data_IF_699659357240
#
_entry.id   IF_699659357240
#
_cell.length_a   1.000
_cell.length_b   1.000
_cell.length_c   1.000
_cell.angle_alpha   90.00
_cell.angle_beta   90.00
_cell.angle_gamma   90.00
#
_symmetry.space_group_name_H-M   'P 1'
#
loop_
_entity.id
_entity.type
_entity.pdbx_description
1 polymer ?
#
# COMPACT_ATOMS: atom_id res chain seq x y z
N UNK A 1 -21.76 -0.60 6.50
CA UNK A 1 -20.36 0.15 5.70
C UNK A 1 -20.35 1.14 4.32
N UNK A 2 -20.17 1.90 4.42
CA UNK A 2 -20.41 2.59 2.66
C UNK A 2 -18.78 2.13 2.46
N UNK A 3 -18.37 1.68 1.00
CA UNK A 3 -17.45 1.26 0.32
C UNK A 3 -17.48 1.70 -0.54
N UNK A 4 -16.10 2.69 -1.07
CA UNK A 4 -15.68 2.92 -2.43
C UNK A 4 -15.21 2.25 -3.86
N UNK A 5 -15.34 2.37 -4.65
CA UNK A 5 -14.57 1.25 -5.96
C UNK A 5 -13.74 2.50 -6.34
N UNK A 6 -12.51 1.87 -7.68
CA UNK A 6 -11.89 2.51 -7.92
C UNK A 6 -12.38 3.68 -9.05
N UNK A 7 -13.50 3.67 -9.15
CA UNK A 7 -14.06 4.81 -10.35
C UNK A 7 -14.71 5.78 -9.36
N UNK A 8 -14.80 5.85 -8.22
CA UNK A 8 -15.49 6.52 -7.02
C UNK A 8 -13.85 7.81 -6.66
N UNK A 9 -14.30 9.03 -6.94
CA UNK A 9 -13.30 10.35 -6.34
C UNK A 9 -13.16 10.09 -5.39
N UNK A 10 -12.12 9.64 -4.51
CA UNK A 10 -11.85 9.53 -3.11
C UNK A 10 -10.45 10.04 -2.92
N UNK A 11 -9.89 9.65 -3.45
CA UNK A 11 -8.55 10.38 -4.03
C UNK A 11 -8.32 11.94 -3.67
N UNK A 12 -7.91 12.61 -2.66
CA UNK A 12 -7.58 14.11 -3.48
C UNK A 12 -6.61 14.78 -3.92
N UNK A 13 -7.17 15.59 -4.65
CA UNK A 13 -5.74 15.28 -5.87
C UNK A 13 -4.45 15.97 -5.75
N UNK A 14 -4.46 16.93 -4.32
CA UNK A 14 -3.08 17.34 -3.83
C UNK A 14 -2.36 16.62 -3.46
N UNK A 15 -2.45 15.29 -2.97
CA UNK A 15 -2.15 13.97 -2.22
C UNK A 15 -1.01 13.48 -3.28
N UNK A 16 -1.59 13.26 -4.21
CA UNK A 16 -0.58 12.76 -5.42
C UNK A 16 -0.32 13.67 -6.91
N UNK A 17 -1.83 13.99 -7.08
CA UNK A 17 -1.55 14.36 -8.59
C UNK A 17 -1.11 15.96 -9.12
N UNK A 18 -1.46 16.82 -8.02
CA UNK A 18 -0.79 17.81 -8.44
C UNK A 18 0.54 18.27 -7.79
N UNK A 19 1.06 17.46 -7.20
CA UNK A 19 2.47 17.04 -6.83
C UNK A 19 3.63 16.69 -8.32
N UNK A 20 2.83 15.85 -8.54
CA UNK A 20 2.95 15.45 -10.45
C UNK A 20 2.86 16.44 -11.62
N UNK A 21 2.37 16.51 -11.19
CA UNK A 21 1.74 17.72 -12.40
C UNK A 21 2.97 19.14 -12.20
N UNK A 22 2.80 19.15 -11.20
CA UNK A 22 4.68 20.15 -10.50
C UNK A 22 5.57 19.80 -11.03
N UNK A 23 5.78 18.89 -10.52
CA UNK A 23 7.25 18.23 -11.09
C UNK A 23 7.27 18.22 -12.67
N UNK A 24 6.08 17.91 -13.35
CA UNK A 24 6.10 18.00 -14.86
C UNK A 24 6.43 19.22 -15.53
N UNK A 25 5.90 20.12 -14.99
CA UNK A 25 6.20 22.06 -14.76
C UNK A 25 7.74 22.64 -14.87
N UNK A 26 8.05 22.01 -13.96
CA UNK A 26 9.42 22.43 -13.77
C UNK A 26 9.96 21.64 -14.95
N UNK A 27 10.07 20.64 -14.96
CA UNK A 27 10.45 20.14 -16.39
C UNK A 27 10.38 20.30 -17.77
N UNK A 28 9.40 21.44 -17.94
CA UNK A 28 8.85 21.83 -19.27
C UNK A 28 7.61 21.08 -19.61
N UNK A 29 7.31 19.85 -19.16
CA UNK A 29 6.36 18.87 -19.81
C UNK A 29 4.37 19.66 -19.67
N UNK A 30 3.79 20.12 -20.92
CA UNK A 30 2.64 20.80 -20.59
C UNK A 30 1.64 19.69 -20.17
N UNK A 31 0.94 20.26 -18.76
CA UNK A 31 -0.12 19.49 -17.86
C UNK A 31 -1.27 19.06 -18.87
N UNK A 32 -1.49 19.86 -19.76
CA UNK A 32 -2.37 18.99 -21.00
C UNK A 32 -2.03 17.58 -21.19
N UNK A 33 -0.90 17.80 -21.60
CA UNK A 33 -0.36 16.10 -22.23
C UNK A 33 -0.60 15.22 -21.00
N UNK A 34 -0.59 15.52 -19.68
CA UNK A 34 -0.09 14.68 -18.61
C UNK A 34 -1.78 14.37 -18.46
N UNK A 35 -2.55 15.21 -18.50
CA UNK A 35 -3.97 14.93 -18.26
C UNK A 35 -4.81 14.17 -19.32
N UNK A 36 -4.63 14.27 -20.41
CA UNK A 36 -4.59 13.69 -21.60
C UNK A 36 -5.62 12.18 -21.45
N UNK A 37 -6.66 12.09 -21.19
CA UNK A 37 -7.43 10.95 -21.63
C UNK A 37 -7.78 10.37 -20.33
N UNK A 38 -7.57 11.07 -18.73
CA UNK A 38 -7.99 10.96 -17.63
C UNK A 38 -8.98 11.88 -17.51
N UNK A 39 -9.91 12.50 -18.19
CA UNK A 39 -11.07 13.54 -18.10
C UNK A 39 -11.05 14.48 -17.34
N UNK A 40 -9.85 15.13 -16.68
CA UNK A 40 -9.66 16.32 -15.57
C UNK A 40 -9.25 17.47 -16.56
N UNK A 41 -9.89 18.31 -15.98
CA UNK A 41 -9.52 19.92 -16.44
C UNK A 41 -8.36 20.52 -15.48
N UNK A 42 -7.35 21.27 -16.11
CA UNK A 42 -6.21 21.73 -15.16
C UNK A 42 -6.97 22.53 -14.48
N UNK A 43 -7.65 23.44 -15.15
CA UNK A 43 -8.43 24.70 -14.24
C UNK A 43 -9.25 24.16 -13.55
N UNK A 44 -10.10 22.68 -12.99
CA UNK A 44 -10.83 21.93 -11.79
C UNK A 44 -9.81 21.88 -10.81
N UNK A 45 -8.69 21.42 -11.21
CA UNK A 45 -8.31 21.00 -9.93
C UNK A 45 -7.39 22.14 -9.52
N UNK A 46 -7.28 23.53 -9.51
CA UNK A 46 -6.71 24.78 -9.25
C UNK A 46 -7.92 24.97 -8.27
N UNK A 47 -9.34 24.51 -8.36
CA UNK A 47 -10.24 24.17 -6.95
C UNK A 47 -9.49 23.63 -5.75
N UNK A 48 -9.96 24.14 -5.04
CA UNK A 48 -10.13 23.80 -3.87
C UNK A 48 -11.00 22.51 -3.51
N UNK A 49 -10.50 20.98 -2.73
CA UNK A 49 -10.98 20.05 -2.57
C UNK A 49 -10.98 18.70 -3.22
N UNK A 50 -10.79 18.73 -4.36
CA UNK A 50 -11.27 18.12 -5.68
C UNK A 50 -10.42 16.78 -5.61
N UNK A 51 -11.64 15.87 -5.26
CA UNK A 51 -10.89 14.77 -5.11
C UNK A 51 -11.19 14.25 -6.65
N UNK A 52 -10.40 13.06 -6.89
CA UNK A 52 -9.91 12.02 -8.39
C UNK A 52 -10.17 10.83 -8.02
N UNK A 53 -10.60 10.03 -9.14
CA UNK A 53 -11.07 8.67 -9.02
C UNK A 53 -8.98 7.83 -9.14
N UNK A 54 -9.21 6.75 -8.44
CA UNK A 54 -8.03 5.79 -9.29
C UNK A 54 -7.46 5.62 -10.46
N UNK A 55 -8.43 5.48 -11.48
CA UNK A 55 -8.39 5.72 -12.94
C UNK A 55 -7.85 6.87 -13.23
N UNK A 56 -8.12 7.72 -12.97
CA UNK A 56 -7.92 9.04 -13.09
C UNK A 56 -6.25 9.36 -13.24
N UNK A 57 -6.16 8.68 -11.88
CA UNK A 57 -4.71 9.12 -11.05
C UNK A 57 -3.65 8.15 -12.47
N UNK A 58 -3.89 7.03 -12.12
CA UNK A 58 -3.45 5.99 -13.21
C UNK A 58 -2.52 6.47 -14.40
N UNK A 59 -4.22 7.02 -14.88
CA UNK A 59 -3.83 7.92 -16.29
C UNK A 59 -2.94 8.94 -16.44
N UNK A 60 -2.97 9.65 -15.33
CA UNK A 60 -2.00 10.71 -15.48
C UNK A 60 -0.76 10.14 -14.93
N UNK A 61 -0.33 8.90 -14.68
CA UNK A 61 1.07 8.79 -13.96
C UNK A 61 1.63 8.02 -15.34
N UNK A 62 0.80 7.50 -15.62
CA UNK A 62 1.38 6.52 -17.42
C UNK A 62 1.62 7.79 -18.12
N UNK A 63 0.93 8.86 -18.25
CA UNK A 63 1.15 10.25 -19.52
C UNK A 63 2.63 10.68 -18.69
N UNK A 64 2.98 10.87 -17.80
CA UNK A 64 3.95 11.54 -17.09
C UNK A 64 5.36 10.59 -16.85
N UNK A 65 4.91 9.38 -16.68
CA UNK A 65 5.99 8.38 -17.11
C UNK A 65 6.64 8.10 -18.49
N UNK A 66 6.06 8.68 -19.49
CA UNK A 66 6.34 8.79 -20.97
C UNK A 66 6.80 10.05 -21.63
N UNK A 67 6.48 11.11 -20.52
CA UNK A 67 6.95 12.36 -21.12
C UNK A 67 8.47 13.25 -20.58
N UNK A 68 8.39 12.07 -18.86
CA UNK A 68 9.36 12.88 -18.38
C UNK A 68 10.75 12.29 -18.80
N UNK A 69 12.08 12.33 -19.00
CA UNK A 69 12.96 11.98 -19.39
C UNK A 69 13.79 10.73 -17.92
N UNK A 70 13.47 11.66 -16.81
CA UNK A 70 14.45 11.20 -15.65
C UNK A 70 13.09 10.42 -14.48
N UNK A 71 13.37 9.05 -13.84
CA UNK A 71 13.14 8.07 -13.57
C UNK A 71 12.97 8.65 -11.81
N UNK A 72 13.01 9.50 -11.34
CA UNK A 72 13.52 9.71 -9.71
C UNK A 72 12.46 10.39 -9.21
N UNK A 73 11.01 11.10 -10.37
CA UNK A 73 10.30 11.74 -9.65
C UNK A 73 8.87 11.41 -8.99
N UNK A 74 9.23 9.72 -9.28
CA UNK A 74 8.47 8.99 -8.38
C UNK A 74 8.88 9.14 -6.10
N UNK A 75 10.42 9.16 -6.24
CA UNK A 75 10.96 9.09 -5.26
C UNK A 75 10.78 11.04 -4.89
N UNK A 76 10.71 11.80 -5.47
CA UNK A 76 10.75 13.26 -4.99
C UNK A 76 8.87 13.63 -4.52
N UNK A 77 8.26 12.67 -5.29
CA UNK A 77 7.05 13.40 -4.93
C UNK A 77 6.96 12.45 -3.22
N UNK A 78 7.49 11.22 -2.98
CA UNK A 78 7.76 10.67 -1.89
C UNK A 78 8.38 11.66 -0.91
N UNK A 79 9.48 12.43 -0.78
CA UNK A 79 9.95 13.21 -0.21
C UNK A 79 9.30 14.40 0.27
N UNK A 80 8.21 15.23 -0.66
CA UNK A 80 7.64 15.57 -0.62
C UNK A 80 6.47 15.61 -0.27
N UNK A 81 5.64 14.08 0.25
CA UNK A 81 4.78 13.85 0.73
C UNK A 81 4.22 14.69 1.75
N UNK A 82 4.12 14.78 3.14
CA UNK A 82 3.65 15.19 4.47
C UNK A 82 4.25 16.73 4.50
N UNK A 83 4.81 17.73 3.02
CA UNK A 83 5.21 18.66 2.98
C UNK A 83 3.82 19.76 2.67
N UNK A 84 3.51 18.86 1.40
CA UNK A 84 2.61 19.64 0.22
C UNK A 84 1.23 19.63 0.30
N UNK A 85 0.88 18.65 1.21
CA UNK A 85 -0.75 18.65 1.53
C UNK A 85 -0.98 18.02 2.56
N UNK A 86 -1.97 19.13 3.75
CA UNK A 86 -2.03 18.81 5.05
C UNK A 86 -3.49 18.15 5.28
N UNK A 87 -3.42 17.00 5.77
CA UNK A 87 -4.18 16.21 6.14
C UNK A 87 -4.12 15.98 7.66
N UNK A 88 -5.80 15.69 8.44
CA UNK A 88 -6.00 15.21 9.66
C UNK A 88 -4.87 13.93 9.68
N UNK A 89 -4.97 13.26 8.88
CA UNK A 89 -4.42 11.73 9.16
C UNK A 89 -2.85 12.10 9.22
N UNK A 90 -2.36 12.67 7.97
CA UNK A 90 -0.89 13.17 7.96
C UNK A 90 -0.26 14.08 9.55
N UNK A 91 -1.55 14.87 9.66
CA UNK A 91 -0.85 15.45 11.19
C UNK A 91 -0.92 14.50 12.16
N UNK A 92 -2.42 13.53 12.43
CA UNK A 92 -2.06 12.28 13.26
C UNK A 92 -0.53 11.92 13.57
N UNK A 93 -0.35 11.79 11.61
CA UNK A 93 1.00 10.64 12.13
C UNK A 93 2.35 11.04 12.19
N UNK A 94 2.29 12.60 11.48
CA UNK A 94 3.77 13.41 12.08
C UNK A 94 3.58 13.32 13.18
N UNK A 95 2.76 13.76 14.16
CA UNK A 95 2.83 13.63 15.63
C UNK A 95 2.33 12.49 16.50
N UNK A 96 2.62 11.44 16.10
CA UNK A 96 2.56 10.45 16.83
C UNK A 96 3.72 10.10 17.42
N UNK A 97 3.67 9.14 18.69
CA UNK A 97 4.98 9.51 19.56
C UNK A 97 5.97 8.42 19.47
N UNK A 98 5.43 7.35 18.66
CA UNK A 98 6.51 6.58 18.33
C UNK A 98 5.79 5.51 17.17
N UNK A 99 6.77 4.58 16.53
CA UNK A 99 6.03 3.92 15.27
C UNK A 99 5.04 2.72 15.89
N UNK A 100 4.85 2.25 16.91
CA UNK A 100 3.56 1.70 17.46
C UNK A 100 2.24 2.47 17.12
N UNK A 101 2.45 3.57 17.64
CA UNK A 101 1.33 4.83 17.27
C UNK A 101 0.82 5.03 15.98
N UNK A 102 1.90 5.24 15.30
CA UNK A 102 1.64 5.33 13.34
C UNK A 102 1.33 4.33 13.11
N UNK A 103 1.79 2.77 13.59
CA UNK A 103 0.60 1.86 12.85
C UNK A 103 -0.55 1.55 13.36
N UNK A 104 -0.69 1.97 14.55
CA UNK A 104 -2.70 2.29 15.10
C UNK A 104 -3.53 2.90 14.34
N UNK A 105 -2.76 4.60 13.99
CA UNK A 105 -3.38 5.14 12.78
C UNK A 105 -3.86 4.74 11.68
N UNK A 106 -2.60 4.12 10.75
CA UNK A 106 -2.67 3.61 9.71
C UNK A 106 -3.40 1.82 9.88
N UNK A 107 -3.76 1.22 10.88
CA UNK A 107 -4.73 0.21 10.49
C UNK A 107 -5.86 0.42 10.87
N UNK A 108 -6.25 2.08 11.42
CA UNK A 108 -7.42 2.72 11.78
C UNK A 108 -8.14 3.50 10.40
N UNK A 109 -7.19 4.01 10.17
CA UNK A 109 -7.28 5.40 8.75
C UNK A 109 -6.53 5.11 7.58
N UNK A 110 -6.33 3.63 7.16
CA UNK A 110 -5.55 3.73 5.77
C UNK A 110 -5.80 4.23 4.84
N UNK A 111 -7.01 3.83 4.27
CA UNK A 111 -7.97 4.74 3.31
C UNK A 111 -8.01 6.17 3.23
N UNK A 112 -7.73 7.14 4.39
CA UNK A 112 -7.52 8.66 4.86
C UNK A 112 -6.17 8.68 4.00
N UNK A 113 -4.82 7.70 4.71
CA UNK A 113 -3.55 8.20 4.51
C UNK A 113 -3.25 7.79 2.82
N UNK A 114 -3.36 6.56 2.54
CA UNK A 114 -3.29 6.38 1.06
C UNK A 114 -4.05 5.17 0.42
N UNK A 115 -5.24 5.62 -0.25
CA UNK A 115 -6.60 4.75 -0.10
C UNK A 115 -6.34 3.55 -0.99
N UNK A 116 -5.68 3.42 -2.24
CA UNK A 116 -4.98 2.66 -3.05
C UNK A 116 -4.72 1.47 -2.40
N UNK A 117 -3.87 1.65 -1.49
CA UNK A 117 -2.94 0.44 -0.56
C UNK A 117 -3.34 -0.09 0.04
N UNK A 118 -3.33 -1.88 -0.06
CA UNK A 118 -3.60 -2.70 1.14
C UNK A 118 -2.67 -2.60 2.56
N UNK A 119 -2.72 -2.50 3.38
CA UNK A 119 -1.92 -2.71 4.42
C UNK A 119 -1.64 -4.20 5.33
N UNK A 120 -1.06 -5.08 5.80
CA UNK A 120 -1.23 -6.39 6.14
C UNK A 120 0.20 -6.01 7.18
N UNK A 121 0.35 -6.69 8.26
CA UNK A 121 0.58 -6.41 9.19
C UNK A 121 1.00 -7.82 10.07
N UNK A 122 2.30 -8.17 10.09
CA UNK A 122 2.55 -9.75 10.23
C UNK A 122 3.82 -9.28 11.57
N UNK A 123 3.83 -10.35 12.60
CA UNK A 123 5.00 -10.48 13.73
C UNK A 123 5.59 -11.63 13.29
N UNK A 124 6.69 -11.55 13.85
CA UNK A 124 7.96 -12.81 14.70
C UNK A 124 7.93 -12.22 15.69
N UNK A 125 8.97 -12.82 16.85
CA UNK A 125 9.49 -12.84 17.93
C UNK A 125 10.79 -11.85 17.89
N UNK A 126 10.97 -11.12 16.97
CA UNK A 126 12.25 -9.95 16.81
C UNK A 126 11.73 -8.85 16.06
N UNK A 127 10.54 -9.09 14.64
CA UNK A 127 10.46 -8.15 14.19
C UNK A 127 9.36 -8.03 13.72
N UNK A 128 8.74 -6.88 13.65
CA UNK A 128 7.26 -6.27 12.89
C UNK A 128 7.20 -6.21 11.59
N UNK A 129 6.66 -6.65 10.29
CA UNK A 129 6.72 -6.77 9.25
C UNK A 129 5.45 -6.12 8.02
N UNK A 130 5.83 -5.30 7.65
CA UNK A 130 4.40 -4.78 6.72
C UNK A 130 4.72 -5.06 5.35
N UNK A 131 3.24 -5.80 4.89
CA UNK A 131 3.20 -5.97 3.89
C UNK A 131 2.25 -5.36 3.10
N UNK A 132 3.00 -4.93 1.77
CA UNK A 132 2.23 -3.97 0.96
C UNK A 132 1.61 -4.09 -0.01
N UNK A 133 0.08 -4.15 -0.40
CA UNK A 133 -0.12 -4.03 -1.48
C UNK A 133 -0.72 -2.99 -2.78
N UNK A 134 0.15 -2.55 -3.57
CA UNK A 134 -0.43 -1.24 -4.21
C UNK A 134 -1.70 -2.11 -5.16
N UNK A 135 -2.85 -1.90 -4.37
CA UNK A 135 -4.07 -2.59 -5.27
C UNK A 135 -4.57 -2.25 -6.84
N UNK A 136 -3.37 -2.42 -7.33
CA UNK A 136 -3.19 -1.59 -8.53
C UNK A 136 -3.17 -2.54 -9.96
N UNK A 137 -4.49 -3.20 -10.00
CA UNK A 137 -4.81 -4.26 -10.98
C UNK A 137 -4.42 -3.71 -12.62
N UNK A 138 -4.16 -4.27 -13.39
CA UNK A 138 -4.54 -4.11 -14.63
C UNK A 138 -3.47 -2.73 -15.41
N UNK A 139 -2.75 -1.63 -14.61
CA UNK A 139 -1.84 -1.33 -14.73
C UNK A 139 -0.30 -1.53 -15.09
N UNK A 140 0.22 -1.31 -16.04
CA UNK A 140 1.34 -1.12 -16.95
C UNK A 140 2.55 -1.29 -15.50
N UNK A 141 3.28 -2.18 -15.56
CA UNK A 141 4.30 -2.68 -14.90
C UNK A 141 4.88 -1.55 -14.27
N UNK A 142 5.59 -0.65 -15.17
CA UNK A 142 6.27 0.89 -14.51
C UNK A 142 5.30 1.59 -13.92
N UNK A 143 3.96 1.59 -14.24
CA UNK A 143 3.24 2.69 -13.36
C UNK A 143 3.18 2.19 -11.91
N UNK A 144 3.22 0.54 -11.83
CA UNK A 144 2.69 -0.32 -10.41
C UNK A 144 3.87 0.06 -9.61
N UNK A 145 5.38 0.00 -10.34
CA UNK A 145 6.55 0.62 -9.82
C UNK A 145 6.72 1.80 -9.44
N UNK A 146 6.23 2.61 -10.01
CA UNK A 146 6.22 4.19 -9.74
C UNK A 146 5.43 4.52 -8.51
N UNK A 147 4.20 3.53 -8.47
CA UNK A 147 3.58 3.97 -6.86
C UNK A 147 4.46 3.03 -5.99
N UNK A 148 5.41 2.07 -6.16
CA UNK A 148 5.85 1.70 -5.53
C UNK A 148 7.03 1.74 -4.78
N UNK A 149 7.59 2.91 -5.67
CA UNK A 149 8.41 3.39 -5.38
C UNK A 149 8.42 5.10 -4.64
N UNK A 150 7.22 5.59 -4.84
CA UNK A 150 6.44 6.55 -4.46
C UNK A 150 6.30 6.32 -2.69
N UNK A 151 5.52 5.34 -2.54
CA UNK A 151 5.79 4.74 -1.33
C UNK A 151 6.87 4.40 -0.43
N UNK A 152 7.66 3.28 -0.84
CA UNK A 152 8.79 3.53 0.10
C UNK A 152 9.64 4.83 0.33
N UNK A 153 9.81 5.60 -0.76
CA UNK A 153 10.13 6.58 -0.61
C UNK A 153 9.00 7.99 1.04
N UNK A 154 8.54 8.19 0.77
CA UNK A 154 7.26 8.43 1.85
C UNK A 154 7.93 7.52 3.44
N UNK A 155 7.53 6.34 2.89
CA UNK A 155 8.18 5.59 4.01
C UNK A 155 9.42 6.15 4.71
N UNK A 156 10.29 5.86 3.72
CA UNK A 156 11.99 6.21 4.62
C UNK A 156 12.14 7.72 4.84
N UNK A 157 11.49 8.94 4.24
CA UNK A 157 11.90 9.77 4.20
C UNK A 157 11.30 10.75 5.70
N UNK A 158 10.04 9.87 5.86
CA UNK A 158 9.12 9.96 7.37
C UNK A 158 10.03 9.07 8.61
N UNK A 159 10.66 7.89 8.56
CA UNK A 159 11.35 7.38 9.53
C UNK A 159 12.36 8.30 9.58
N UNK A 160 13.54 8.74 8.42
CA UNK A 160 14.45 9.39 8.96
C UNK A 160 14.66 10.45 9.07
N UNK A 161 13.43 11.35 9.12
CA UNK A 161 12.93 12.78 9.63
C UNK A 161 12.29 12.67 11.21
N UNK A 162 11.55 11.26 11.52
CA UNK A 162 10.98 11.53 12.84
C UNK A 162 11.40 10.58 13.64
N UNK A 163 12.08 9.67 13.25
CA UNK A 163 12.75 8.12 14.10
C UNK A 163 14.32 8.35 13.36
N UNK A 164 15.27 8.85 13.65
CA UNK A 164 16.65 8.89 12.59
C UNK A 164 17.34 7.27 13.19
N UNK A 165 17.21 7.29 14.71
CA UNK A 165 17.74 5.92 15.47
C UNK A 165 16.82 4.56 14.60
N UNK A 166 15.77 4.78 14.28
CA UNK A 166 15.21 3.41 13.40
C UNK A 166 16.05 2.83 12.13
N UNK A 167 16.08 1.71 11.84
CA UNK A 167 16.66 0.93 10.73
C UNK A 167 15.52 0.04 10.35
N UNK A 168 15.43 0.22 8.47
CA UNK A 168 14.17 -0.41 8.26
C UNK A 168 14.83 -1.37 7.08
N UNK A 169 14.61 -2.34 6.52
CA UNK A 169 14.91 -3.16 5.40
C UNK A 169 13.68 -3.72 5.04
N UNK A 170 13.61 -3.08 3.58
CA UNK A 170 12.40 -3.14 2.14
C UNK A 170 12.81 -4.18 1.53
N UNK A 171 11.83 -4.80 0.91
CA UNK A 171 12.05 -6.41 0.02
C UNK A 171 11.18 -5.45 -0.99
N UNK A 172 11.12 -5.49 -1.92
CA UNK A 172 11.05 -5.30 -3.56
C UNK A 172 10.45 -6.38 -4.37
N UNK A 173 9.41 -6.27 -4.90
CA UNK A 173 8.70 -7.64 -5.51
C UNK A 173 8.82 -7.39 -7.37
N UNK A 174 10.22 -6.28 -7.36
CA UNK A 174 10.55 -6.46 -8.76
C UNK A 174 12.16 -6.59 -8.67
N UNK A 175 12.77 -6.87 -10.07
CA UNK A 175 13.94 -6.46 -10.39
C UNK A 175 15.02 -5.64 -10.02
N UNK A 176 15.96 -5.20 -9.45
CA UNK A 176 17.05 -4.16 -9.69
C UNK A 176 16.57 -3.16 -11.16
N UNK A 177 15.84 -2.07 -10.82
CA UNK A 177 16.21 -1.14 -12.21
C UNK A 177 17.56 -0.89 -12.53
N UNK A 178 17.40 -0.06 -13.72
CA UNK A 178 18.56 0.78 -14.45
C UNK A 178 19.05 1.60 -13.29
N UNK A 179 18.21 1.93 -13.06
CA UNK A 179 18.01 4.07 -11.97
C UNK A 179 18.35 3.71 -10.49
N UNK A 180 19.42 2.43 -10.24
CA UNK A 180 19.64 1.79 -8.70
C UNK A 180 20.19 3.46 -7.98
N UNK A 181 20.91 4.46 -8.79
CA UNK A 181 21.56 5.31 -7.91
C UNK A 181 20.55 6.31 -7.42
N UNK A 182 19.32 6.37 -7.86
CA UNK A 182 18.17 6.87 -7.68
C UNK A 182 18.07 6.41 -6.23
N UNK A 183 17.65 4.98 -5.89
CA UNK A 183 17.70 4.23 -4.49
C UNK A 183 18.36 4.04 -3.49
N UNK A 184 19.68 4.33 -3.79
CA UNK A 184 20.29 5.11 -2.99
C UNK A 184 20.78 6.30 -2.05
N UNK A 185 20.55 7.10 -3.30
CA UNK A 185 20.10 8.68 -2.99
C UNK A 185 19.14 9.09 -2.36
N UNK A 186 17.87 8.40 -2.39
CA UNK A 186 16.43 8.78 -1.78
C UNK A 186 15.55 8.27 -0.35
N UNK A 187 16.34 6.30 -0.96
CA UNK A 187 16.01 5.60 0.03
C UNK A 187 17.04 5.24 1.67
N UNK A 188 18.09 5.55 1.38
CA UNK A 188 19.33 5.44 2.58
C UNK A 188 18.79 4.09 3.69
N UNK A 189 18.01 3.23 3.28
CA UNK A 189 17.50 2.00 4.02
C UNK A 189 18.12 0.79 3.43
N UNK A 190 18.71 0.11 3.63
CA UNK A 190 18.81 -1.61 2.80
C UNK A 190 17.55 -1.55 1.95
N UNK A 191 17.45 -1.98 1.03
CA UNK A 191 16.92 -2.25 -0.40
C UNK A 191 17.33 -3.96 -0.72
N UNK A 192 16.34 -4.85 -1.15
CA UNK A 192 16.38 -6.04 -1.50
C UNK A 192 15.29 -6.02 -2.72
N UNK A 193 16.21 -6.16 -3.83
CA UNK A 193 14.94 -6.71 -5.23
C UNK A 193 14.95 -8.09 -5.21
N UNK A 194 14.17 -8.40 -6.73
CA UNK A 194 13.30 -10.10 -6.83
C UNK A 194 12.79 -10.52 -5.66
N UNK A 195 12.13 -10.15 -4.86
CA UNK A 195 11.13 -10.58 -3.83
C UNK A 195 9.98 -10.41 -4.34
N UNK A 196 9.81 -11.96 -3.37
CA UNK A 196 7.84 -11.67 -3.84
C UNK A 196 6.78 -10.69 -3.51
N UNK A 197 7.12 -9.89 -2.41
CA UNK A 197 6.41 -9.02 -2.05
C UNK A 197 6.65 -7.80 -1.63
N UNK A 198 5.92 -6.36 -1.57
CA UNK A 198 6.78 -5.57 -0.86
C UNK A 198 6.85 -5.49 0.73
N UNK A 199 7.40 -5.71 1.32
CA UNK A 199 7.70 -6.07 3.00
C UNK A 199 8.62 -4.94 3.74
N UNK A 200 8.10 -4.45 4.39
CA UNK A 200 8.97 -3.93 5.19
C UNK A 200 9.38 -3.93 6.66
N UNK A 201 10.58 -4.07 7.06
CA UNK A 201 10.72 -5.05 8.32
C UNK A 201 11.29 -4.23 9.17
N UNK A 202 10.76 -4.21 10.49
CA UNK A 202 11.78 -3.34 11.54
C UNK A 202 11.65 -4.25 12.96
N UNK A 203 12.39 -4.03 13.58
CA UNK A 203 12.93 -4.66 15.07
C UNK A 203 11.86 -4.12 16.34
N UNK A 204 11.46 -5.35 16.90
CA UNK A 204 10.09 -5.33 17.55
C UNK A 204 10.97 -4.34 18.86
N UNK A 205 12.07 -3.90 19.32
CA UNK A 205 12.40 -3.14 20.24
C UNK A 205 12.48 -1.63 19.89
N UNK A 206 12.92 -1.47 18.42
CA UNK A 206 12.55 -0.25 17.77
C UNK A 206 11.11 1.07 17.90
N UNK A 207 10.57 -0.25 17.30
CA UNK A 207 8.71 0.22 17.61
C UNK A 207 8.36 1.49 18.51
N UNK A 208 9.40 1.58 20.03
CA UNK A 208 8.54 2.45 21.09
C UNK A 208 9.32 3.65 21.29
N UNK A 209 10.88 3.39 20.24
CA UNK A 209 11.52 4.59 19.79
C UNK A 209 10.46 5.76 19.68
N UNK A 210 11.21 7.15 21.14
CA UNK A 210 10.27 8.38 20.85
C UNK A 210 10.42 9.08 19.26
N UNK A 211 9.68 9.58 19.01
CA UNK A 211 9.27 10.42 17.70
C UNK A 211 9.93 12.05 18.65
N UNK A 212 11.09 12.15 17.22
CA UNK A 212 11.53 13.40 17.33
C UNK A 212 11.02 14.68 17.24
N UNK A 213 10.30 15.56 17.97
CA UNK A 213 9.54 16.76 18.21
C UNK A 213 8.06 16.52 17.76
N UNK A 214 7.31 15.54 18.68
CA UNK A 214 5.73 14.96 18.71
C UNK A 214 4.95 16.11 19.57
N UNK A 215 3.96 16.27 18.71
CA UNK A 215 2.97 17.32 19.64
C UNK A 215 1.40 16.10 20.11
N UNK A 216 1.72 16.32 20.92
CA UNK A 216 0.33 15.78 21.83
C UNK A 216 -0.81 16.55 21.17
N UNK A 217 -0.83 17.95 21.14
CA UNK A 217 -2.42 18.75 21.38
C UNK A 217 -2.55 18.52 19.85
N UNK A 218 -1.74 18.61 18.80
CA UNK A 218 -2.32 18.60 17.26
C UNK A 218 -2.29 17.03 16.83
N UNK A 219 -1.97 16.06 18.09
CA UNK A 219 -2.41 15.14 17.43
C UNK A 219 -3.53 14.46 18.05
N UNK A 220 -4.08 15.25 18.97
CA UNK A 220 -5.37 15.01 19.86
C UNK A 220 -6.37 15.54 19.36
N UNK A 221 -6.13 17.04 18.39
CA UNK A 221 -7.03 17.41 17.33
C UNK A 221 -7.00 16.98 16.41
N UNK A 222 -5.88 16.32 15.51
CA UNK A 222 -6.08 15.60 14.27
C UNK A 222 -7.15 14.18 14.86
N UNK A 223 -6.78 13.36 15.87
CA UNK A 223 -7.31 12.57 16.18
C UNK A 223 -9.04 12.40 15.94
N UNK A 224 -9.24 13.23 16.93
CA UNK A 224 -10.64 13.97 17.18
C UNK A 224 -11.27 14.62 15.97
N UNK A 225 -10.72 15.03 14.88
CA UNK A 225 -11.36 15.16 13.41
C UNK A 225 -11.59 13.83 12.54
N UNK A 226 -10.40 12.90 13.00
CA UNK A 226 -10.70 11.96 11.85
C UNK A 226 -11.74 10.95 12.23
N UNK A 227 -11.40 11.02 13.69
CA UNK A 227 -13.15 10.00 14.30
C UNK A 227 -14.27 10.99 14.16
N UNK A 228 -14.48 12.00 13.48
CA UNK A 228 -15.55 12.34 13.60
C UNK A 228 -15.82 12.03 11.68
N UNK A 229 -15.14 12.09 10.92
CA UNK A 229 -15.45 11.74 9.63
C UNK A 229 -16.50 10.65 9.38
N UNK A 230 -17.01 10.57 8.17
CA UNK A 230 -17.65 9.39 7.97
C UNK A 230 -16.38 8.60 7.24
N UNK A 231 -16.14 7.36 7.81
CA UNK A 231 -15.25 6.17 7.46
C UNK A 231 -15.53 5.64 5.84
N UNK A 232 -14.49 6.31 4.88
CA UNK A 232 -14.86 5.52 3.59
C UNK A 232 -13.69 4.39 3.75
N UNK A 233 -14.49 3.26 3.45
CA UNK A 233 -13.27 1.75 3.37
C UNK A 233 -13.35 1.49 1.81
N UNK A 234 -12.12 1.01 1.48
CA UNK A 234 -11.92 0.03 0.78
C UNK A 234 -12.50 -1.20 1.06
N UNK A 235 -13.39 -1.65 -0.01
CA UNK A 235 -13.83 -2.93 -0.28
C UNK A 235 -12.91 -4.14 -0.21
N UNK A 236 -12.26 -3.47 -0.86
CA UNK A 236 -10.85 -4.81 -1.21
C UNK A 236 -10.02 -4.90 0.10
N UNK A 237 -9.87 -4.08 0.77
CA UNK A 237 -9.16 -3.68 1.77
C UNK A 237 -10.29 -4.58 3.04
N UNK A 238 -11.32 -4.07 2.85
CA UNK A 238 -11.96 -5.08 4.15
C UNK A 238 -12.24 -6.76 4.28
N UNK A 239 -12.58 -6.89 2.89
CA UNK A 239 -12.29 -8.19 1.82
C UNK A 239 -10.63 -9.03 2.43
N UNK A 240 -9.78 -8.55 2.19
CA UNK A 240 -8.29 -9.06 2.44
C UNK A 240 -8.18 -9.02 3.84
N UNK A 241 -8.76 -8.22 4.66
CA UNK A 241 -8.39 -8.55 6.45
C UNK A 241 -9.53 -9.13 6.42
N UNK A 242 -10.80 -9.48 6.05
CA UNK A 242 -11.31 -10.94 6.60
C UNK A 242 -10.99 -12.07 6.42
N UNK A 243 -10.67 -12.30 5.01
CA UNK A 243 -9.90 -13.70 4.58
C UNK A 243 -8.32 -14.03 5.39
N UNK A 244 -7.55 -12.50 5.72
CA UNK A 244 -6.79 -13.20 5.94
C UNK A 244 -7.13 -13.67 7.89
N UNK A 245 -7.88 -13.29 8.46
CA UNK A 245 -8.59 -13.66 10.14
C UNK A 245 -9.35 -14.67 9.91
N UNK A 246 -10.00 -15.50 8.60
CA UNK A 246 -10.61 -16.50 8.69
C UNK A 246 -10.48 -17.48 6.89
N UNK A 247 -9.32 -17.74 6.47
CA UNK A 247 -8.90 -18.23 5.73
C UNK A 247 -10.10 -19.12 4.87
N UNK A 248 -11.00 -19.84 5.68
CA UNK A 248 -12.22 -20.75 4.71
C UNK A 248 -13.36 -19.87 4.37
N UNK A 249 -13.19 -18.78 4.73
CA UNK A 249 -14.59 -17.38 4.13
C UNK A 249 -14.86 -18.32 2.46
N UNK A 250 -16.04 -18.45 2.21
CA UNK A 250 -16.63 -18.29 1.24
C UNK A 250 -16.84 -17.05 0.43
N UNK A 251 -17.82 -16.83 -0.33
CA UNK A 251 -18.33 -15.89 -0.87
C UNK A 251 -19.22 -15.10 -0.35
N UNK A 252 -20.24 -16.09 -0.13
CA UNK A 252 -21.45 -16.07 0.48
C UNK A 252 -20.99 -15.27 2.33
N UNK A 253 -20.06 -16.09 3.05
CA UNK A 253 -19.76 -15.64 4.06
C UNK A 253 -19.20 -14.01 4.20
N UNK A 254 -18.41 -13.82 3.11
CA UNK A 254 -17.60 -12.54 2.83
C UNK A 254 -18.69 -11.60 2.48
N UNK A 255 -19.72 -12.25 1.85
CA UNK A 255 -20.89 -11.14 1.51
C UNK A 255 -21.27 -10.81 2.61
N UNK A 256 -21.88 -11.82 3.56
CA UNK A 256 -22.58 -11.22 4.60
C UNK A 256 -21.71 -10.37 5.47
N UNK A 257 -20.67 -10.87 5.96
CA UNK A 257 -19.88 -9.84 6.98
C UNK A 257 -19.78 -8.44 6.27
N UNK A 258 -19.61 -8.51 4.78
CA UNK A 258 -19.82 -6.64 4.28
C UNK A 258 -21.22 -6.68 4.11
N UNK A 259 -22.19 -6.80 5.03
CA UNK A 259 -23.74 -6.57 5.00
C UNK A 259 -24.16 -6.81 3.22
N UNK A 260 -23.90 -7.65 2.75
CA UNK A 260 -24.81 -7.22 1.02
C UNK A 260 -24.78 -8.92 0.62
N UNK A 261 -25.14 -8.85 -0.58
CA UNK A 261 -25.79 -9.93 -0.95
C UNK A 261 -24.37 -10.74 -2.05
N UNK A 262 -24.21 -11.76 -1.55
CA UNK A 262 -23.47 -12.23 -3.52
C UNK A 262 -23.21 -12.27 -4.45
N UNK A 263 -24.27 -11.72 -4.91
CA UNK A 263 -24.83 -11.11 -5.99
C UNK A 263 -23.76 -9.82 -5.98
N UNK A 264 -24.07 -8.55 -5.25
CA UNK A 264 -24.10 -6.71 -4.94
C UNK A 264 -22.78 -7.60 -5.15
N UNK A 265 -21.85 -8.67 -4.12
CA UNK A 265 -20.60 -8.16 -4.12
C UNK A 265 -19.23 -8.64 -5.26
N UNK A 266 -19.94 -9.61 -5.68
CA UNK A 266 -19.54 -10.24 -7.09
C UNK A 266 -19.73 -8.84 -8.35
N UNK A 267 -20.69 -8.26 -8.65
CA UNK A 267 -20.79 -7.18 -8.94
C UNK A 267 -19.67 -6.20 -8.62
N UNK A 268 -19.77 -5.94 -7.30
CA UNK A 268 -18.77 -4.92 -6.99
C UNK A 268 -17.34 -5.22 -7.42
N UNK A 269 -16.58 -6.40 -6.66
CA UNK A 269 -15.85 -6.93 -7.09
C UNK A 269 -15.33 -6.88 -9.00
N UNK A 270 -16.28 -6.99 -9.66
CA UNK A 270 -16.19 -7.10 -11.15
C UNK A 270 -16.49 -5.69 -11.93
N UNK A 271 -16.18 -4.53 -10.34
CA UNK A 271 -16.54 -3.23 -10.96
C UNK A 271 -14.59 -2.85 -10.77
N UNK A 272 -14.22 -3.68 -9.43
CA UNK A 272 -12.44 -3.32 -9.45
C UNK A 272 -11.85 -4.12 -9.92
N UNK A 273 -12.75 -4.70 -11.71
CA UNK A 273 -11.71 -5.84 -12.52
C UNK A 273 -11.04 -6.65 -11.66
N UNK A 274 -12.17 -7.26 -10.69
CA UNK A 274 -11.10 -8.53 -9.54
C UNK A 274 -12.47 -9.89 -9.96
N UNK A 275 -12.17 -10.45 -8.55
CA UNK A 275 -12.85 -12.12 -8.98
C UNK A 275 -12.78 -12.07 -7.00
N UNK A 276 -13.79 -12.88 -6.41
CA UNK A 276 -13.56 -13.09 -4.85
C UNK A 276 -12.53 -14.47 -4.92
N UNK A 277 -12.35 -15.05 -5.94
CA UNK A 277 -11.58 -16.18 -6.00
C UNK A 277 -9.75 -15.50 -5.98
N UNK A 278 -9.66 -14.54 -7.15
CA UNK A 278 -8.49 -14.12 -7.00
C UNK A 278 -8.26 -13.05 -5.90
N UNK A 279 -8.89 -11.82 -5.40
CA UNK A 279 -8.65 -11.76 -4.14
C UNK A 279 -8.19 -13.01 -2.59
N UNK A 280 -8.99 -13.86 -2.84
CA UNK A 280 -8.67 -14.76 -1.75
C UNK A 280 -7.28 -15.36 -2.15
N UNK A 281 -7.36 -15.69 -3.45
CA UNK A 281 -5.55 -16.60 -3.65
C UNK A 281 -4.72 -15.41 -3.28
N UNK A 282 -4.74 -14.04 -3.39
CA UNK A 282 -3.76 -12.96 -3.28
C UNK A 282 -3.39 -12.98 -1.41
N UNK A 283 -4.53 -12.96 -0.77
CA UNK A 283 -4.47 -12.92 0.80
C UNK A 283 -3.64 -14.38 1.11
N UNK A 284 -4.26 -15.54 0.45
CA UNK A 284 -3.57 -16.28 0.76
C UNK A 284 -2.10 -16.69 0.27
N UNK A 285 -1.73 -16.36 -0.75
CA UNK A 285 -0.47 -15.98 -1.32
C UNK A 285 0.38 -15.19 0.02
N UNK A 286 0.07 -14.23 0.20
CA UNK A 286 0.58 -13.42 0.98
C UNK A 286 1.02 -13.60 2.37
N UNK A 287 0.07 -14.25 2.92
CA UNK A 287 0.02 -15.13 4.08
C UNK A 287 1.08 -16.31 4.11
N UNK A 288 0.93 -16.62 3.11
CA UNK A 288 2.06 -17.99 3.16
C UNK A 288 3.42 -17.62 2.82
N UNK A 289 3.62 -16.81 1.82
CA UNK A 289 4.90 -16.22 1.61
C UNK A 289 5.74 -15.70 2.64
N UNK A 290 5.17 -14.71 3.72
CA UNK A 290 5.59 -13.87 4.67
C UNK A 290 5.81 -15.32 5.81
N UNK A 291 5.11 -16.43 5.88
CA UNK A 291 5.26 -17.85 6.76
C UNK A 291 6.47 -18.59 6.50
N UNK A 292 6.65 -18.48 5.19
CA UNK A 292 8.10 -19.66 4.53
C UNK A 292 8.84 -18.76 4.54
N UNK A 293 8.89 -17.35 4.06
CA UNK A 293 10.36 -16.61 4.07
C UNK A 293 10.73 -16.01 5.47
N UNK A 294 9.78 -15.66 6.26
CA UNK A 294 9.92 -14.52 7.39
C UNK A 294 9.97 -15.89 8.80
N UNK A 295 9.59 -16.61 8.86
CA UNK A 295 9.40 -17.86 10.23
C UNK A 295 10.01 -18.37 9.74
N UNK A 296 10.19 -19.47 11.17
CA UNK A 296 10.59 -20.58 11.03
C UNK A 296 9.03 -21.65 11.05
N UNK A 297 8.40 -21.51 10.79
CA UNK A 297 6.93 -22.20 10.68
C UNK A 297 7.25 -23.67 9.82
N UNK A 298 6.73 -24.82 10.38
CA UNK A 298 6.76 -25.44 9.30
C UNK A 298 5.09 -25.59 8.30
N UNK A 299 5.79 -26.50 7.27
CA UNK A 299 4.79 -26.38 6.28
C UNK A 299 3.20 -27.37 7.34
N UNK A 300 3.31 -27.32 7.89
CA UNK A 300 2.20 -28.13 8.64
C UNK A 300 1.00 -27.00 9.27
N UNK A 301 2.42 -26.30 10.01
CA UNK A 301 1.67 -25.03 10.73
C UNK A 301 1.20 -24.29 10.03
N UNK A 302 1.50 -23.74 8.41
CA UNK A 302 1.24 -22.78 7.32
C UNK A 302 -0.11 -23.36 7.03
N UNK A 303 -0.04 -24.59 7.00
CA UNK A 303 -1.64 -25.28 6.38
C UNK A 303 -2.56 -25.32 7.30
N UNK A 304 -2.16 -25.06 8.63
CA UNK A 304 -3.31 -25.26 9.83
C UNK A 304 -3.05 -23.73 9.65
N UNK A 305 -3.05 -22.65 9.79
CA UNK A 305 -2.83 -21.27 9.74
C UNK A 305 -4.29 -21.09 8.35
N UNK A 306 -4.05 -21.39 7.26
CA UNK A 306 -4.38 -21.58 6.36
C UNK A 306 -6.37 -22.20 5.99
N UNK A 307 -6.42 -22.68 7.23
CA UNK A 307 -7.30 -23.53 7.78
C UNK A 307 -7.26 -24.91 6.03
N UNK A 308 -6.25 -25.31 6.09
CA UNK A 308 -5.91 -26.39 4.27
C UNK A 308 -5.66 -27.68 5.56
N UNK A 309 -6.57 -28.60 5.18
CA UNK A 309 -6.15 -30.23 6.54
C UNK A 309 -5.10 -30.44 5.48
N UNK A 310 -5.11 -30.76 4.57
CA UNK A 310 -3.77 -31.57 4.09
C UNK A 310 -2.61 -31.12 3.08
N UNK A 311 -1.69 -31.18 3.47
CA UNK A 311 -0.13 -31.03 2.91
C UNK A 311 0.24 -30.96 1.70
N UNK A 312 -0.83 -31.96 0.59
CA UNK A 312 -0.86 -32.36 -0.75
C UNK A 312 -1.57 -30.81 -1.54
N UNK A 313 -2.81 -30.62 -0.67
CA UNK A 313 -3.52 -29.72 -1.25
C UNK A 313 -2.71 -28.32 -0.75
N UNK A 314 -1.97 -28.03 -0.19
CA UNK A 314 -1.71 -26.87 0.52
C UNK A 314 -0.35 -26.51 -0.30
N UNK A 315 0.51 -27.72 -1.01
CA UNK A 315 1.56 -27.81 -1.93
C UNK A 315 1.18 -27.72 -3.36
N UNK A 316 -0.01 -27.47 -3.52
CA UNK A 316 -0.76 -27.89 -5.08
C UNK A 316 -0.95 -26.08 -5.22
N UNK A 317 -2.10 -25.80 -4.11
CA UNK A 317 -2.29 -24.44 -3.76
C UNK A 317 -1.04 -23.43 -4.02
N UNK A 318 0.49 -23.60 -3.24
CA UNK A 318 1.57 -23.02 -2.88
C UNK A 318 2.50 -22.78 -4.63
N UNK A 319 2.11 -23.62 -5.25
CA UNK A 319 2.50 -24.17 -6.90
C UNK A 319 2.03 -23.31 -7.63
N UNK A 320 0.35 -23.19 -7.46
CA UNK A 320 -0.67 -22.53 -8.62
C UNK A 320 -0.37 -21.06 -8.24
N UNK A 321 -0.30 -20.74 -6.83
CA UNK A 321 -0.18 -18.95 -6.80
C UNK A 321 1.58 -18.62 -6.73
N UNK A 322 2.43 -19.32 -6.82
CA UNK A 322 3.49 -18.97 -7.06
C UNK A 322 4.68 -19.40 -8.02
N UNK A 323 4.29 -20.64 -8.45
CA UNK A 323 5.16 -20.88 -9.77
C UNK A 323 5.93 -21.84 -8.95
N UNK A 324 6.05 -21.76 -7.73
CA UNK A 324 7.35 -22.56 -6.79
C UNK A 324 6.81 -23.34 -5.59
N UNK A 325 8.16 -24.11 -5.19
CA UNK A 325 7.72 -25.27 -4.16
C UNK A 325 7.64 -24.82 -2.98
N UNK A 326 7.52 -25.13 -1.49
CA UNK A 326 7.88 -24.60 -0.12
C UNK A 326 9.22 -24.92 -0.12
N UNK A 327 10.06 -25.49 -0.05
CA UNK A 327 11.64 -25.64 -0.57
C UNK A 327 12.19 -24.57 -0.87
N UNK A 328 11.73 -24.18 -2.32
CA UNK A 328 12.68 -23.19 -3.16
C UNK A 328 12.19 -22.01 -2.36
N UNK A 329 10.83 -21.27 -1.85
CA UNK A 329 10.94 -20.78 -1.48
C UNK A 329 11.59 -20.11 -0.19
N UNK A 330 11.81 -20.77 1.03
CA UNK A 330 12.61 -21.09 1.60
C UNK A 330 13.79 -21.28 1.50
N UNK A 331 14.94 -21.38 0.26
CA UNK A 331 16.18 -21.34 -0.12
C UNK A 331 16.40 -19.89 -0.56
N UNK A 332 15.09 -18.59 -1.31
CA UNK A 332 15.19 -17.54 -1.48
C UNK A 332 14.96 -16.69 -0.58
N UNK A 333 15.08 -16.61 0.92
CA UNK A 333 15.44 -16.21 2.11
C UNK A 333 16.39 -15.31 1.73
#
# INVERSE_FOLDING_TARGET
MTFFECSDNVIPSALLLLPLLELCQQQGVDTSKVLNGSKLAYYDLLKSDINISFDQLAVCCHNSLNLLPHNDFSFQIGQQFFNQYNSDIKTAIVNARNLTHVFKLLRCFSSEFFPVCKFSEFNNEQQRHFVIDVGIKHCPERVERFFYETLISIVCHFIYWRFPEIDITIQLPFKAPKHLEYYHTFIKHPVIFDKPLLLISIKSEQLNIPAKESSTILRRQAFYKLTKKQKLNSLLSVLARHIACKPNTTLETAAAHLSMSPATLKRKLQAHNTSFKYEKDQVLKNVTLFHLMQTSASNQTISEKLAINDLTNFRRLLKRLTGKTPNQLRLAK
#
